data_IF_344528063099
#
_entry.id   IF_344528063099
#
_cell.length_a   1.000
_cell.length_b   1.000
_cell.length_c   1.000
_cell.angle_alpha   90.00
_cell.angle_beta   90.00
_cell.angle_gamma   90.00
#
_symmetry.space_group_name_H-M   'P 1'
#
loop_
_entity.id
_entity.type
_entity.pdbx_description
1 polymer ?
#
# COMPACT_ATOMS: atom_id res chain seq x y z
N UNK A 1 22.88 -0.20 -8.57
CA UNK A 1 21.83 0.31 -9.29
C UNK A 1 21.79 1.70 -8.14
N UNK A 2 21.79 2.71 -8.96
CA UNK A 2 21.92 3.76 -8.23
C UNK A 2 20.86 4.66 -7.80
N UNK A 3 20.35 4.92 -6.92
CA UNK A 3 18.66 5.79 -6.77
C UNK A 3 19.34 7.11 -6.14
N UNK A 4 18.72 8.05 -7.69
CA UNK A 4 19.30 9.64 -7.22
C UNK A 4 18.66 9.83 -5.94
N UNK A 5 19.35 10.74 -5.34
CA UNK A 5 19.21 11.23 -3.65
C UNK A 5 17.97 12.28 -3.81
N UNK A 6 17.39 12.77 -5.06
CA UNK A 6 16.49 13.41 -4.86
C UNK A 6 15.38 12.68 -4.77
N UNK A 7 15.45 11.66 -5.40
CA UNK A 7 13.93 10.66 -5.78
C UNK A 7 14.21 10.06 -4.51
N UNK A 8 15.04 9.62 -3.68
CA UNK A 8 15.23 9.51 -2.53
C UNK A 8 14.38 10.09 -1.42
N UNK A 9 13.92 11.23 -1.25
CA UNK A 9 13.00 11.82 -0.40
C UNK A 9 11.93 12.38 -0.92
N UNK A 10 11.28 11.82 -1.91
CA UNK A 10 9.65 11.84 -2.86
C UNK A 10 8.92 11.35 -1.20
N UNK A 11 8.06 11.68 -0.92
CA UNK A 11 7.15 11.77 0.72
C UNK A 11 6.41 10.99 -0.27
N UNK A 12 5.31 10.01 0.42
CA UNK A 12 4.71 9.49 0.44
C UNK A 12 3.08 10.48 0.00
N UNK A 13 2.83 11.59 0.56
CA UNK A 13 1.79 12.26 -0.16
C UNK A 13 1.92 12.55 -1.11
N UNK A 14 2.88 13.12 -1.75
CA UNK A 14 4.17 13.51 -2.76
C UNK A 14 3.55 12.12 -3.96
N UNK A 15 4.00 10.79 -3.13
CA UNK A 15 3.77 9.65 -4.46
C UNK A 15 2.42 9.60 -4.50
N UNK A 16 1.90 9.31 -3.64
CA UNK A 16 -0.34 9.46 -3.37
C UNK A 16 -0.78 10.41 -4.93
N UNK A 17 0.05 11.90 -4.71
CA UNK A 17 -0.48 12.13 -5.42
C UNK A 17 -0.39 12.40 -6.87
N UNK A 18 0.85 11.59 -7.16
CA UNK A 18 1.53 11.29 -8.43
C UNK A 18 0.73 10.32 -9.02
N UNK A 19 0.52 8.82 -8.03
CA UNK A 19 -0.02 8.15 -8.26
C UNK A 19 -1.88 7.71 -8.97
N UNK A 20 -2.39 8.72 -8.23
CA UNK A 20 -3.57 8.96 -8.34
C UNK A 20 -3.79 9.65 -9.84
N UNK A 21 -2.91 10.92 -10.62
CA UNK A 21 -3.15 10.90 -11.88
C UNK A 21 -2.83 9.28 -12.64
N UNK A 22 -2.12 8.70 -12.53
CA UNK A 22 -1.77 7.86 -13.41
C UNK A 22 -2.75 6.18 -13.46
N UNK A 23 -3.52 6.95 -12.68
CA UNK A 23 -4.98 5.59 -12.18
C UNK A 23 -5.98 5.79 -13.39
N UNK A 24 -5.96 4.99 -14.24
CA UNK A 24 -7.04 4.76 -15.00
C UNK A 24 -8.55 3.84 -14.33
N UNK A 25 -9.19 4.70 -13.35
CA UNK A 25 -10.49 3.10 -12.08
C UNK A 25 -11.41 4.25 -12.77
N UNK A 26 -12.29 3.36 -12.16
CA UNK A 26 -13.91 3.93 -12.00
C UNK A 26 -13.55 5.00 -11.18
N UNK A 27 -14.12 6.13 -11.31
CA UNK A 27 -14.50 7.20 -10.16
C UNK A 27 -14.80 7.05 -8.63
N UNK A 28 -15.57 6.04 -8.64
CA UNK A 28 -15.59 5.60 -7.62
C UNK A 28 -15.09 4.62 -6.27
N UNK A 29 -13.62 3.87 -7.21
CA UNK A 29 -12.80 3.51 -7.28
C UNK A 29 -11.57 4.12 -6.28
N UNK A 30 -11.70 5.40 -7.22
CA UNK A 30 -10.91 6.25 -6.85
C UNK A 30 -10.81 7.09 -5.43
N UNK A 31 -12.52 7.28 -5.41
CA UNK A 31 -13.14 7.67 -4.13
C UNK A 31 -12.54 7.22 -2.89
N UNK A 32 -12.84 5.59 -3.25
CA UNK A 32 -12.67 4.97 -2.13
C UNK A 32 -11.09 5.26 -2.02
N UNK A 33 -10.35 4.77 -2.46
CA UNK A 33 -9.39 4.94 -2.15
C UNK A 33 -8.51 5.90 -1.39
N UNK A 34 -9.27 6.82 -2.19
CA UNK A 34 -8.83 8.74 -1.61
C UNK A 34 -9.27 8.80 -0.01
N UNK A 35 -10.36 8.41 0.04
CA UNK A 35 -10.44 8.12 1.85
C UNK A 35 -10.13 7.31 2.60
N UNK A 36 -9.43 6.19 2.28
CA UNK A 36 -8.77 5.35 2.76
C UNK A 36 -7.42 6.00 2.84
N UNK A 37 -6.90 6.40 1.85
CA UNK A 37 -5.65 7.15 2.63
C UNK A 37 -5.39 8.24 2.95
N UNK A 38 -6.94 8.87 3.03
CA UNK A 38 -6.58 10.31 3.40
C UNK A 38 -7.05 9.64 5.16
N UNK A 39 -7.99 8.69 5.79
CA UNK A 39 -7.98 8.28 6.95
C UNK A 39 -7.20 7.29 7.40
N UNK A 40 -5.88 6.59 7.27
CA UNK A 40 -5.34 6.08 7.80
C UNK A 40 -3.89 5.72 7.22
N UNK A 41 -3.94 6.30 6.37
CA UNK A 41 -2.24 5.76 5.84
C UNK A 41 -1.41 7.40 5.85
N UNK A 42 -1.90 8.24 5.15
CA UNK A 42 -1.61 9.52 5.16
C UNK A 42 -1.26 10.59 6.81
N UNK A 43 -2.18 9.85 7.59
CA UNK A 43 -1.61 10.71 9.15
C UNK A 43 -0.38 9.89 9.76
N UNK A 44 -0.23 8.22 9.10
CA UNK A 44 0.97 8.35 9.76
C UNK A 44 2.65 7.92 8.99
N UNK A 45 2.05 7.75 7.46
CA UNK A 45 3.21 7.71 6.75
C UNK A 45 3.42 8.93 5.80
N UNK A 46 2.05 9.93 5.62
CA UNK A 46 2.31 11.53 4.55
C UNK A 46 3.16 11.84 4.43
N UNK A 47 4.22 12.26 5.41
CA UNK A 47 5.59 12.98 5.75
C UNK A 47 6.57 12.31 5.83
N UNK A 48 6.65 10.67 5.74
CA UNK A 48 7.59 9.83 5.38
C UNK A 48 7.93 9.61 4.17
N UNK A 49 9.32 10.00 3.96
CA UNK A 49 10.07 9.38 2.44
C UNK A 49 9.26 8.02 2.28
N UNK A 50 9.10 7.18 1.21
CA UNK A 50 8.76 6.30 0.59
C UNK A 50 10.30 5.17 0.84
N UNK A 51 11.34 5.79 1.34
CA UNK A 51 11.82 4.91 1.10
C UNK A 51 12.43 4.61 2.94
N UNK A 52 11.67 5.32 4.01
CA UNK A 52 11.93 5.33 5.14
C UNK A 52 10.53 4.63 5.66
N UNK A 53 9.51 4.16 4.95
CA UNK A 53 8.69 2.97 5.16
C UNK A 53 9.62 1.66 5.40
N UNK A 54 9.08 0.86 6.86
CA UNK A 54 10.00 -0.51 6.98
C UNK A 54 8.52 -1.32 7.58
N UNK A 55 8.82 -2.47 7.50
CA UNK A 55 7.89 -4.15 7.26
C UNK A 55 7.63 -3.65 9.04
N UNK A 56 8.56 -3.58 9.84
CA UNK A 56 8.44 -3.18 11.33
C UNK A 56 7.15 -1.95 11.48
N UNK A 57 7.49 -1.15 11.24
CA UNK A 57 6.59 0.10 10.92
C UNK A 57 5.08 0.06 10.34
N UNK A 58 4.65 -0.71 9.54
CA UNK A 58 3.97 -0.81 8.84
C UNK A 58 2.91 -2.09 10.12
N UNK A 59 3.77 -3.37 10.64
CA UNK A 59 3.36 -3.87 11.89
C UNK A 59 2.84 -3.02 13.06
N UNK A 60 3.84 -2.42 13.69
CA UNK A 60 3.38 -1.69 14.56
C UNK A 60 1.67 -0.48 14.26
N UNK A 61 1.85 0.06 12.71
CA UNK A 61 0.82 0.87 12.61
C UNK A 61 -0.65 -0.06 12.41
N UNK A 62 -0.41 -1.47 12.12
CA UNK A 62 -1.38 -2.56 12.34
C UNK A 62 -1.93 -2.37 13.87
N UNK A 63 -1.30 -3.00 14.71
CA UNK A 63 -1.30 -3.21 15.43
C UNK A 63 -2.03 -1.65 16.73
N UNK A 64 -1.81 -0.58 15.85
CA UNK A 64 -2.58 0.95 16.27
C UNK A 64 -3.71 0.46 16.04
N UNK A 65 -4.20 0.20 14.30
CA UNK A 65 -5.29 0.57 14.31
C UNK A 65 -6.39 -0.31 14.83
N UNK A 66 -5.65 -1.68 15.62
CA UNK A 66 -6.47 -2.70 16.61
C UNK A 66 -6.88 -2.18 17.61
N UNK A 67 -5.78 -1.70 18.48
CA UNK A 67 -5.68 -0.97 19.47
C UNK A 67 -7.06 0.44 19.17
N UNK A 68 -7.10 1.32 18.43
CA UNK A 68 -8.29 2.08 17.81
C UNK A 68 -9.45 1.39 17.63
N UNK A 69 -9.82 0.19 17.76
CA UNK A 69 -10.78 -0.68 17.94
C UNK A 69 -11.41 -0.98 16.36
N UNK A 70 -10.61 -0.58 15.10
CA UNK A 70 -10.82 -1.24 14.01
C UNK A 70 -10.99 -3.08 14.13
N UNK A 71 -11.72 -3.63 13.17
CA UNK A 71 -11.51 -4.87 13.04
C UNK A 71 -10.18 -5.26 12.03
N UNK A 72 -10.20 -6.44 12.41
CA UNK A 72 -8.83 -7.52 11.93
C UNK A 72 -8.55 -7.27 10.27
N UNK A 73 -10.54 -7.18 9.78
CA UNK A 73 -10.22 -6.96 8.03
C UNK A 73 -10.68 -5.47 7.59
N UNK A 74 -9.97 -4.64 8.59
CA UNK A 74 -9.82 -3.16 8.22
C UNK A 74 -8.02 -3.07 8.29
N UNK A 75 -7.35 -3.57 9.20
CA UNK A 75 -6.12 -3.67 8.64
C UNK A 75 -5.65 -4.51 7.94
N UNK A 76 -6.05 -5.42 7.80
CA UNK A 76 -5.85 -6.58 6.16
C UNK A 76 -6.14 -5.56 5.19
N UNK A 77 -7.21 -4.82 4.67
CA UNK A 77 -7.48 -3.71 3.59
C UNK A 77 -6.80 -2.80 3.36
N UNK A 78 -6.29 -2.19 4.84
CA UNK A 78 -5.39 -1.12 4.85
C UNK A 78 -3.87 -1.59 4.70
N UNK A 79 -3.49 -2.77 4.77
CA UNK A 79 -2.33 -3.46 4.09
C UNK A 79 -1.90 -3.37 2.93
N UNK A 80 -3.18 -4.08 2.28
CA UNK A 80 -3.37 -4.54 1.26
C UNK A 80 -3.24 -3.25 -0.15
N UNK A 81 -3.97 -1.98 0.60
CA UNK A 81 -3.30 -0.51 -0.11
C UNK A 81 -2.43 -0.02 -0.30
N UNK A 82 -1.67 -0.48 0.93
CA UNK A 82 -0.15 0.55 1.37
C UNK A 82 0.68 -0.46 0.28
N UNK A 83 0.33 -1.58 0.32
CA UNK A 83 1.52 -2.92 -0.49
C UNK A 83 1.12 -2.60 -1.65
N UNK A 84 -0.18 -2.45 -2.33
CA UNK A 84 -0.46 -1.39 -4.37
C UNK A 84 0.55 -0.55 -4.31
N UNK A 85 0.27 0.53 -3.31
CA UNK A 85 1.09 1.72 -3.31
C UNK A 85 2.35 1.72 -3.50
N UNK A 86 3.25 0.88 -2.99
CA UNK A 86 4.24 0.54 -2.60
C UNK A 86 4.89 -0.36 -3.64
N UNK A 87 3.97 -1.42 -4.21
CA UNK A 87 5.07 -2.26 -5.39
C UNK A 87 4.62 -1.12 -6.58
N UNK A 88 3.68 -0.35 -6.72
CA UNK A 88 3.58 0.68 -7.97
C UNK A 88 5.03 1.43 -7.98
N UNK A 89 5.47 2.11 -6.69
CA UNK A 89 6.64 2.88 -6.49
C UNK A 89 7.96 2.40 -6.33
N UNK A 90 7.93 0.99 -6.28
CA UNK A 90 9.27 0.01 -6.49
C UNK A 90 9.22 -0.01 -8.39
N UNK A 91 8.22 -0.19 -8.58
CA UNK A 91 8.02 -0.44 -10.05
C UNK A 91 8.58 0.91 -11.24
N UNK A 92 7.90 1.88 -10.66
CA UNK A 92 8.50 3.06 -10.62
C UNK A 92 10.12 3.24 -10.32
N UNK A 93 10.66 2.62 -9.67
CA UNK A 93 12.13 2.67 -9.06
C UNK A 93 12.39 3.68 -8.11
N UNK A 94 11.97 4.22 -6.98
CA UNK A 94 11.51 5.19 -6.22
C UNK A 94 11.70 4.82 -4.81
N UNK A 95 11.61 3.25 -5.16
CA UNK A 95 12.44 2.35 -3.72
C UNK A 95 12.79 1.25 -4.32
N UNK A 96 13.49 0.74 -3.44
CA UNK A 96 14.62 -0.51 -4.48
C UNK A 96 13.64 -1.45 -4.06
N UNK A 97 12.85 -1.43 -3.14
CA UNK A 97 11.64 -2.93 -3.34
C UNK A 97 10.80 -2.74 -2.03
N UNK A 98 9.50 -3.03 -2.38
CA UNK A 98 8.36 -3.02 -1.38
C UNK A 98 8.31 -3.73 0.00
N UNK A 99 8.47 -2.78 0.62
CA UNK A 99 8.70 -3.86 2.31
C UNK A 99 7.83 -4.53 2.62
N UNK A 100 6.80 -4.05 2.34
CA UNK A 100 5.50 -5.19 2.85
C UNK A 100 5.12 -6.38 2.49
N UNK A 101 5.85 -6.62 0.85
CA UNK A 101 6.18 -7.60 0.24
C UNK A 101 7.75 -8.72 0.50
N UNK A 102 8.57 -8.26 1.06
CA UNK A 102 9.80 -8.82 1.27
C UNK A 102 10.33 -8.79 2.76
N UNK A 103 10.10 -10.06 3.42
CA UNK A 103 10.86 -10.67 4.21
C UNK A 103 10.50 -12.33 4.26
N UNK A 104 10.65 -13.23 3.82
CA UNK A 104 10.31 -14.48 4.35
C UNK A 104 11.60 -14.79 5.42
N UNK A 105 11.15 -14.27 6.17
CA UNK A 105 12.51 -14.82 7.62
C UNK A 105 12.57 -15.96 7.42
N UNK A 106 13.47 -16.72 7.36
CA UNK A 106 14.28 -17.86 7.64
C UNK A 106 12.97 -18.82 8.82
N UNK A 107 12.32 -19.33 8.93
CA UNK A 107 12.33 -20.48 9.95
C UNK A 107 10.78 -20.47 10.73
N UNK A 108 9.83 -19.41 9.91
CA UNK A 108 8.25 -19.85 10.58
C UNK A 108 7.33 -20.46 9.43
N UNK A 109 6.94 -21.15 9.59
CA UNK A 109 5.95 -21.79 8.79
C UNK A 109 4.98 -21.42 8.34
N UNK A 110 4.72 -20.78 6.94
CA UNK A 110 3.74 -19.72 6.19
C UNK A 110 2.38 -21.29 6.04
N UNK A 111 1.72 -20.31 7.12
CA UNK A 111 0.23 -20.89 6.45
C UNK A 111 -0.51 -19.98 6.27
N UNK A 112 -0.67 -20.05 5.14
CA UNK A 112 -1.75 -18.85 4.23
C UNK A 112 -1.10 -18.52 2.90
N UNK A 113 -0.17 -19.02 1.94
CA UNK A 113 -0.46 -17.92 1.28
C UNK A 113 -1.82 -17.79 0.57
N UNK A 114 -2.48 -16.54 1.08
CA UNK A 114 -3.75 -16.14 0.39
C UNK A 114 -3.20 -15.76 -1.22
N UNK A 115 -3.82 -16.81 -1.80
CA UNK A 115 -3.58 -16.63 -3.68
C UNK A 115 -3.99 -14.97 -3.73
N UNK A 116 -2.61 -14.20 -4.34
CA UNK A 116 -3.03 -13.02 -4.94
C UNK A 116 -4.43 -12.89 -5.73
N UNK A 117 -5.00 -12.24 -5.22
CA UNK A 117 -6.00 -11.45 -5.78
C UNK A 117 -5.70 -10.62 -6.86
N UNK A 118 -5.36 -11.28 -8.12
CA UNK A 118 -5.57 -10.88 -9.51
C UNK A 118 -6.85 -9.32 -8.99
N UNK A 119 -5.90 -8.27 -9.32
CA UNK A 119 -6.68 -6.92 -8.52
C UNK A 119 -7.18 -6.99 -10.00
N UNK A 120 -8.53 -7.02 -10.27
CA UNK A 120 -9.39 -6.98 -11.60
C UNK A 120 -9.22 -5.92 -12.53
N UNK A 121 -8.39 -6.71 -13.27
CA UNK A 121 -8.60 -5.51 -15.01
C UNK A 121 -10.39 -4.88 -14.87
N UNK A 122 -10.49 -4.23 -15.26
CA UNK A 122 -11.91 -3.53 -14.90
C UNK A 122 -12.90 -4.62 -15.95
N UNK A 123 -12.39 -6.01 -16.29
CA UNK A 123 -13.56 -7.00 -17.21
C UNK A 123 -14.36 -7.78 -16.25
N UNK A 124 -14.52 -7.11 -15.22
CA UNK A 124 -15.28 -8.25 -14.79
C UNK A 124 -16.64 -7.32 -14.11
N UNK A 125 -17.30 -6.54 -13.99
CA UNK A 125 -18.52 -5.98 -13.99
C UNK A 125 -19.97 -5.84 -15.09
N UNK A 126 -20.14 -7.34 -15.54
CA UNK A 126 -21.69 -7.52 -16.25
C UNK A 126 -22.20 -8.54 -15.22
N UNK A 127 -23.14 -8.07 -14.50
CA UNK A 127 -24.44 -9.57 -14.87
C UNK A 127 -25.03 -9.57 -13.40
N UNK A 128 -25.98 -8.76 -12.51
CA UNK A 128 -27.27 -9.13 -12.03
C UNK A 128 -28.56 -8.75 -12.68
N UNK A 129 -28.84 -8.96 -13.68
CA UNK A 129 -30.52 -8.78 -13.74
C UNK A 129 -31.39 -9.92 -12.80
#
# INVERSE_FOLDING_TARGET
MWIDPADSAMTVVEWVARWFRSLDLDPRTIESYRSRLRRHILPKFGDLPLGAITALGVTEWVRELERDGYAPSTGSSQINLLSMLLTDAADERLIPFNPVRRRRRRGRRSRRAVPERIWATPEQTVRIA
#
